data_IF_178860810268
#
_entry.id   IF_178860810268
#
_cell.length_a   1.000
_cell.length_b   1.000
_cell.length_c   1.000
_cell.angle_alpha   90.00
_cell.angle_beta   90.00
_cell.angle_gamma   90.00
#
_symmetry.space_group_name_H-M   'P 1'
#
loop_
_entity.id
_entity.type
_entity.pdbx_description
1 polymer ?
#
# COMPACT_ATOMS: atom_id res chain seq x y z
N UNK A 1 17.34 -0.88 -0.16
CA UNK A 1 16.18 -0.22 0.10
C UNK A 1 16.01 1.35 0.06
N UNK A 2 15.06 1.83 -0.53
CA UNK A 2 14.41 3.28 -0.07
C UNK A 2 13.89 3.46 1.08
N UNK A 3 14.71 4.66 1.32
CA UNK A 3 14.13 5.27 2.84
C UNK A 3 13.51 6.66 2.62
N UNK A 4 13.06 6.87 1.34
CA UNK A 4 12.35 8.22 0.91
C UNK A 4 11.35 7.90 -0.28
N UNK A 5 10.12 7.12 0.05
CA UNK A 5 9.37 6.76 -1.11
C UNK A 5 8.26 7.42 -0.91
N UNK A 6 7.74 8.82 -1.38
CA UNK A 6 6.84 9.80 -1.13
C UNK A 6 6.66 10.41 -2.86
N UNK A 7 5.25 11.33 -3.17
CA UNK A 7 4.87 11.61 -4.68
C UNK A 7 6.00 12.55 -5.59
N UNK A 8 6.77 13.26 -4.83
CA UNK A 8 7.54 13.96 -5.10
C UNK A 8 8.82 13.00 -6.00
N UNK A 9 8.73 11.89 -5.18
CA UNK A 9 9.85 11.27 -6.05
C UNK A 9 9.17 10.24 -7.17
N UNK A 10 7.83 10.53 -7.20
CA UNK A 10 7.28 9.53 -8.22
C UNK A 10 7.41 10.16 -9.62
N UNK A 11 7.97 10.07 -10.61
CA UNK A 11 7.93 10.27 -12.17
C UNK A 11 6.93 9.79 -12.85
N UNK A 12 6.07 10.68 -13.61
CA UNK A 12 5.12 10.39 -14.09
C UNK A 12 5.35 10.23 -15.96
N UNK A 13 5.63 9.09 -16.25
CA UNK A 13 6.05 9.31 -18.08
C UNK A 13 4.67 8.73 -18.61
N UNK A 14 5.30 9.01 -19.82
CA UNK A 14 3.93 8.89 -21.04
C UNK A 14 3.43 7.08 -20.47
N UNK A 15 2.62 6.76 -21.57
CA UNK A 15 1.96 5.47 -22.29
C UNK A 15 2.71 4.86 -22.10
N UNK A 16 3.16 3.41 -21.84
CA UNK A 16 3.73 2.75 -22.48
C UNK A 16 3.19 2.42 -23.71
N UNK A 17 4.04 1.69 -24.58
CA UNK A 17 3.50 1.42 -26.38
C UNK A 17 3.24 -0.14 -25.99
N UNK A 18 3.59 -0.97 -24.72
CA UNK A 18 3.58 -2.65 -25.02
C UNK A 18 2.14 -3.03 -23.81
N UNK A 19 3.36 -2.75 -21.99
CA UNK A 19 2.57 -3.32 -20.90
C UNK A 19 1.50 -2.22 -20.64
N UNK A 20 1.86 -1.05 -20.41
CA UNK A 20 1.81 -0.38 -19.51
C UNK A 20 0.75 0.55 -20.39
N UNK A 21 0.09 0.40 -21.80
CA UNK A 21 -0.69 1.22 -22.23
C UNK A 21 -1.92 2.46 -21.58
N UNK A 22 -2.57 1.85 -20.70
CA UNK A 22 -3.36 2.19 -19.98
C UNK A 22 -3.60 3.64 -19.02
N UNK A 23 -2.74 2.93 -18.49
CA UNK A 23 -2.19 4.13 -17.47
C UNK A 23 -0.98 4.55 -17.78
N UNK A 24 -0.37 6.10 -17.59
CA UNK A 24 0.87 6.35 -17.34
C UNK A 24 2.08 5.92 -16.32
N UNK A 25 3.08 5.99 -17.15
CA UNK A 25 4.29 4.71 -16.09
C UNK A 25 4.90 5.89 -14.83
N UNK A 26 4.73 4.57 -13.44
CA UNK A 26 5.04 5.45 -12.46
C UNK A 26 6.39 5.10 -12.60
N UNK A 27 7.80 6.25 -12.41
CA UNK A 27 8.88 5.54 -11.81
C UNK A 27 9.48 6.33 -10.78
N UNK A 28 9.50 5.40 -9.71
CA UNK A 28 10.53 5.68 -8.33
C UNK A 28 11.89 6.27 -8.79
N UNK A 29 11.91 7.66 -8.53
CA UNK A 29 13.37 8.16 -8.68
C UNK A 29 14.23 8.59 -7.29
N UNK A 30 14.93 9.19 -7.54
CA UNK A 30 15.75 9.57 -5.83
C UNK A 30 16.17 8.85 -5.22
N UNK A 31 17.16 7.73 -5.40
CA UNK A 31 18.34 6.75 -4.62
C UNK A 31 18.98 7.63 -3.99
N UNK A 32 18.88 8.90 -3.56
CA UNK A 32 19.96 9.69 -2.92
C UNK A 32 19.77 8.83 -1.40
N UNK A 33 18.83 8.80 -0.69
CA UNK A 33 18.80 8.44 0.59
C UNK A 33 18.80 6.52 0.74
N UNK A 34 19.17 5.81 -0.76
CA UNK A 34 19.13 4.86 -0.47
C UNK A 34 19.87 3.70 0.28
N UNK A 35 19.74 3.00 0.67
CA UNK A 35 20.86 1.74 1.32
C UNK A 35 20.89 0.37 1.07
N UNK A 36 21.72 -0.13 1.31
CA UNK A 36 21.96 -1.52 0.99
C UNK A 36 21.41 -2.70 2.56
N UNK A 37 20.99 -2.69 2.36
CA UNK A 37 19.99 -3.36 3.92
C UNK A 37 21.55 -4.50 4.25
N UNK A 38 21.75 -4.38 5.49
CA UNK A 38 22.44 -5.93 5.79
C UNK A 38 21.96 -6.95 5.97
N UNK A 39 22.57 -7.80 5.96
CA UNK A 39 22.09 -9.23 6.07
C UNK A 39 21.57 -9.59 7.61
N UNK A 40 22.18 -9.10 8.61
CA UNK A 40 21.30 -8.80 10.39
C UNK A 40 21.23 -7.32 10.12
N UNK A 41 19.26 -7.30 10.50
CA UNK A 41 18.79 -5.99 10.69
C UNK A 41 18.14 -6.56 12.26
N UNK A 42 18.46 -7.63 12.81
CA UNK A 42 18.01 -6.80 14.24
C UNK A 42 18.40 -6.22 15.10
N UNK A 43 17.37 -5.21 15.71
CA UNK A 43 17.57 -4.21 16.38
C UNK A 43 18.73 -4.08 17.55
N UNK A 44 18.52 -5.30 17.67
CA UNK A 44 19.32 -5.87 19.24
C UNK A 44 20.98 -5.61 19.05
N UNK A 45 20.96 -6.67 17.76
CA UNK A 45 22.22 -6.85 17.31
C UNK A 45 23.15 -6.01 16.41
N UNK A 46 22.05 -5.11 15.98
CA UNK A 46 22.83 -4.03 14.75
C UNK A 46 21.88 -2.73 15.35
N UNK A 47 22.41 -2.24 16.41
CA UNK A 47 21.87 -0.38 16.68
C UNK A 47 22.34 0.61 15.86
N UNK A 48 23.40 0.04 15.46
CA UNK A 48 24.65 1.38 14.55
C UNK A 48 23.67 1.49 13.17
N UNK A 49 22.93 0.13 12.33
CA UNK A 49 21.93 0.01 11.51
C UNK A 49 20.51 0.63 12.19
N UNK A 50 19.91 0.39 12.99
CA UNK A 50 19.04 1.43 13.45
C UNK A 50 19.27 3.47 13.71
N UNK A 51 20.63 3.34 14.34
CA UNK A 51 21.00 5.10 14.12
C UNK A 51 21.00 5.67 13.39
N UNK A 52 21.88 4.36 12.01
CA UNK A 52 21.89 5.19 10.98
C UNK A 52 20.38 5.59 9.94
N UNK A 53 19.74 4.63 10.14
CA UNK A 53 18.53 4.52 9.27
C UNK A 53 17.04 4.81 9.96
N UNK A 54 17.10 5.50 10.87
CA UNK A 54 15.96 6.01 11.59
C UNK A 54 16.28 7.49 11.10
N UNK A 55 15.15 7.66 11.03
CA UNK A 55 14.83 9.41 10.53
C UNK A 55 14.90 10.13 9.48
N UNK A 56 15.16 9.27 8.63
CA UNK A 56 15.38 9.03 7.08
C UNK A 56 14.26 9.60 5.84
N UNK A 57 13.15 8.93 6.29
CA UNK A 57 11.72 8.99 5.69
C UNK A 57 11.50 10.60 5.82
N UNK A 58 10.79 11.37 4.79
CA UNK A 58 10.11 12.50 4.86
C UNK A 58 8.89 11.91 5.87
N UNK A 59 8.93 13.27 6.96
CA UNK A 59 7.47 13.34 7.83
C UNK A 59 6.39 12.97 6.98
N UNK A 60 5.56 12.05 7.64
CA UNK A 60 4.12 11.72 7.57
C UNK A 60 4.14 10.47 6.12
N UNK A 61 5.57 10.43 6.03
CA UNK A 61 6.12 9.06 4.75
C UNK A 61 6.87 8.04 5.72
N UNK A 62 7.13 8.00 7.04
CA UNK A 62 7.99 7.63 8.02
C UNK A 62 7.35 6.97 8.59
N UNK A 63 7.29 5.34 8.78
CA UNK A 63 6.65 4.49 9.52
C UNK A 63 7.59 4.72 10.80
N UNK A 64 6.35 3.89 12.02
CA UNK A 64 6.76 3.76 13.28
C UNK A 64 8.02 3.99 14.19
N UNK A 65 8.64 2.86 13.27
CA UNK A 65 9.85 2.28 13.87
C UNK A 65 10.64 2.66 13.29
N UNK A 66 10.94 3.57 12.43
CA UNK A 66 12.18 5.04 12.25
C UNK A 66 11.53 6.14 12.80
N UNK A 67 10.04 6.09 13.31
CA UNK A 67 10.02 7.59 14.41
C UNK A 67 10.16 7.41 16.01
N UNK A 68 9.74 6.00 16.46
CA UNK A 68 9.73 5.88 18.06
C UNK A 68 11.20 4.97 18.52
N UNK A 69 11.91 5.77 19.12
CA UNK A 69 13.07 5.20 19.39
C UNK A 69 12.76 4.08 20.53
N UNK A 70 10.83 4.10 20.90
CA UNK A 70 10.22 3.14 22.21
C UNK A 70 9.76 2.32 21.61
N UNK A 71 9.53 2.23 19.97
CA UNK A 71 8.73 1.30 19.27
C UNK A 71 8.91 -0.32 19.83
N UNK A 72 8.20 -1.37 20.19
CA UNK A 72 8.59 -2.26 20.55
C UNK A 72 8.93 -3.33 19.28
N UNK A 73 9.09 -3.26 18.13
CA UNK A 73 9.97 -3.86 17.07
C UNK A 73 10.79 -2.91 16.12
N UNK A 74 12.04 -2.42 16.42
CA UNK A 74 12.83 -1.27 15.25
C UNK A 74 13.34 -1.56 14.23
N UNK A 75 12.70 -2.99 13.76
CA UNK A 75 12.85 -3.78 12.04
C UNK A 75 13.38 -2.29 11.29
N UNK A 76 14.31 -1.82 11.10
CA UNK A 76 14.14 -0.86 10.00
C UNK A 76 14.79 -1.59 8.49
N UNK A 77 13.95 -1.64 7.26
CA UNK A 77 14.30 -2.84 6.44
C UNK A 77 13.05 -2.75 5.10
N UNK A 78 13.46 -3.48 4.21
CA UNK A 78 12.45 -3.66 3.28
C UNK A 78 10.38 -3.13 3.69
N UNK A 79 10.20 -3.60 4.82
CA UNK A 79 9.12 -3.42 5.21
C UNK A 79 8.71 -2.30 5.39
N UNK A 80 9.72 -1.00 5.71
CA UNK A 80 9.93 0.64 6.03
C UNK A 80 9.34 0.88 4.63
N UNK A 81 9.58 0.64 3.76
CA UNK A 81 9.35 1.16 2.05
C UNK A 81 8.17 1.01 1.63
N UNK A 82 7.30 -0.04 2.19
CA UNK A 82 6.73 -1.11 2.18
C UNK A 82 5.31 0.02 2.48
N UNK A 83 5.58 0.11 3.77
CA UNK A 83 4.98 1.60 4.37
C UNK A 83 4.73 2.69 3.62
N UNK A 84 5.37 3.12 2.86
CA UNK A 84 5.97 4.35 2.59
C UNK A 84 5.10 4.40 1.19
N UNK A 85 5.21 3.48 0.26
CA UNK A 85 4.28 3.12 -0.86
C UNK A 85 2.88 3.32 -0.11
N UNK A 86 2.36 2.63 1.04
CA UNK A 86 1.04 2.55 1.68
C UNK A 86 0.34 3.50 2.06
N UNK A 87 1.50 4.97 2.27
CA UNK A 87 1.64 6.47 2.28
C UNK A 87 1.16 6.97 1.18
N UNK A 88 1.65 6.66 -0.03
CA UNK A 88 1.27 7.21 -0.86
C UNK A 88 0.28 6.71 -1.41
N UNK A 89 -0.16 5.51 -1.64
CA UNK A 89 -1.02 5.23 -2.44
C UNK A 89 -2.43 5.86 -1.02
N UNK A 90 -2.52 6.24 -0.06
CA UNK A 90 -3.32 6.54 1.21
C UNK A 90 -3.27 8.02 0.76
N UNK A 91 -2.35 8.77 0.40
CA UNK A 91 -2.32 10.34 0.08
C UNK A 91 -3.10 10.32 -1.30
N UNK A 92 -2.68 9.80 -2.19
CA UNK A 92 -3.45 9.53 -3.93
C UNK A 92 -4.71 9.36 -3.47
N UNK A 93 -5.23 8.24 -2.86
CA UNK A 93 -7.11 8.32 -2.37
C UNK A 93 -7.59 9.70 -1.60
N UNK A 94 -7.16 9.78 -0.57
CA UNK A 94 -7.46 10.45 0.76
C UNK A 94 -7.40 12.00 0.52
N UNK A 95 -6.09 12.17 -0.61
CA UNK A 95 -5.60 13.80 -0.43
C UNK A 95 -5.11 13.93 0.54
N UNK A 96 -4.55 13.68 1.61
CA UNK A 96 -3.53 14.25 2.61
C UNK A 96 -2.74 13.00 3.32
N UNK A 97 -2.08 13.05 4.64
CA UNK A 97 -1.30 12.24 5.29
C UNK A 97 -1.89 10.94 5.48
N UNK A 98 -1.35 9.78 6.32
CA UNK A 98 -2.20 8.94 7.44
C UNK A 98 -2.27 9.69 8.63
N UNK A 99 -2.75 9.63 9.60
CA UNK A 99 -3.02 9.96 10.57
C UNK A 99 -2.67 8.67 11.84
N UNK A 100 -1.16 8.65 12.35
CA UNK A 100 -0.67 8.12 12.94
C UNK A 100 -0.88 7.92 14.86
N UNK A 101 -1.83 9.08 15.00
CA UNK A 101 -2.23 9.03 16.10
C UNK A 101 -3.11 8.34 16.66
N UNK A 102 -3.40 7.42 15.63
CA UNK A 102 -4.94 6.31 15.82
C UNK A 102 -3.95 4.96 14.97
N UNK A 103 -5.05 4.25 15.90
CA UNK A 103 -4.45 2.39 15.64
C UNK A 103 -5.97 1.83 15.67
N UNK A 104 -5.98 0.46 15.20
CA UNK A 104 -7.51 -0.06 15.04
C UNK A 104 -7.01 -1.71 14.57
N UNK A 105 -8.15 -2.31 15.19
CA UNK A 105 -7.70 -4.08 14.93
C UNK A 105 -8.61 -4.00 13.54
N UNK A 106 -7.44 -4.76 13.09
CA UNK A 106 -7.93 -5.51 11.21
C UNK A 106 -7.68 -6.91 11.08
N UNK A 107 -8.38 -7.23 10.56
CA UNK A 107 -8.35 -8.73 10.29
C UNK A 107 -7.86 -9.28 9.59
N UNK A 108 -6.93 -10.29 9.26
CA UNK A 108 -5.96 -10.46 7.88
C UNK A 108 -6.91 -11.59 7.31
N UNK A 109 -6.12 -12.06 5.91
CA UNK A 109 -7.31 -13.32 5.22
C UNK A 109 -7.10 -14.18 5.96
N UNK A 110 -6.16 -14.89 6.95
CA UNK A 110 -6.61 -15.71 7.86
C UNK A 110 -7.26 -16.05 9.37
N UNK A 111 -7.82 -14.71 9.33
CA UNK A 111 -8.87 -14.29 10.34
C UNK A 111 -7.48 -14.01 11.71
N UNK A 112 -6.85 -13.77 11.77
CA UNK A 112 -5.70 -13.23 12.78
C UNK A 112 -5.98 -11.72 12.96
N UNK A 113 -6.32 -10.79 13.74
CA UNK A 113 -6.59 -9.82 14.14
C UNK A 113 -5.15 -8.86 14.36
N UNK A 114 -4.43 -7.98 13.73
CA UNK A 114 -3.22 -6.93 13.72
C UNK A 114 -3.76 -5.94 13.75
N UNK A 115 -2.58 -5.11 14.34
CA UNK A 115 -2.83 -3.43 14.78
C UNK A 115 -2.34 -2.93 13.50
N UNK A 116 -3.60 -2.09 13.02
CA UNK A 116 -3.11 -1.08 11.85
C UNK A 116 -3.28 0.18 12.25
N UNK A 117 -2.21 1.10 11.75
CA UNK A 117 -2.26 2.88 12.25
C UNK A 117 -2.67 2.83 11.32
N UNK A 118 -3.87 3.84 11.61
CA UNK A 118 -4.64 4.90 10.81
C UNK A 118 -5.73 4.93 11.09
N UNK A 119 -6.72 6.39 11.01
CA UNK A 119 -7.65 6.96 11.20
C UNK A 119 -8.87 5.27 10.71
N UNK A 120 -9.48 4.78 11.60
CA UNK A 120 -10.66 3.66 11.16
C UNK A 120 -11.86 4.56 10.52
N UNK A 121 -12.48 5.33 11.22
CA UNK A 121 -13.12 6.57 10.88
C UNK A 121 -13.24 6.53 9.09
N UNK A 122 -11.66 7.09 8.46
CA UNK A 122 -11.24 7.23 7.07
C UNK A 122 -11.16 5.96 6.43
N UNK A 123 -10.20 4.69 6.75
CA UNK A 123 -10.34 3.90 5.84
C UNK A 123 -11.71 2.88 5.77
N UNK A 124 -12.30 2.81 6.99
CA UNK A 124 -13.36 1.87 6.59
C UNK A 124 -14.73 2.74 5.94
N UNK A 125 -14.67 4.11 5.96
CA UNK A 125 -15.93 4.76 5.07
C UNK A 125 -15.97 4.90 3.84
N UNK A 126 -16.36 3.89 3.23
CA UNK A 126 -16.62 3.94 2.01
C UNK A 126 -18.05 4.96 1.02
N UNK A 127 -17.85 5.34 1.84
CA UNK A 127 -19.27 6.35 1.59
C UNK A 127 -18.83 7.68 1.34
N UNK A 128 -17.92 8.37 2.14
CA UNK A 128 -17.44 9.89 1.88
C UNK A 128 -15.59 9.64 1.46
N UNK A 129 -15.39 9.10 2.30
CA UNK A 129 -13.59 9.20 2.19
C UNK A 129 -12.78 8.40 1.35
N UNK A 130 -13.53 7.05 1.61
CA UNK A 130 -12.29 5.77 0.81
C UNK A 130 -13.79 5.09 -0.06
N UNK A 131 -13.78 5.43 -1.52
CA UNK A 131 -15.25 4.90 -1.93
C UNK A 131 -14.46 3.68 -2.85
N UNK A 132 -13.35 2.78 -2.07
CA UNK A 132 -13.10 2.07 -3.00
C UNK A 132 -13.31 0.20 -2.81
N UNK A 133 -12.96 -0.89 -3.34
CA UNK A 133 -13.45 -2.05 -2.52
C UNK A 133 -12.78 -2.21 -1.17
N UNK A 134 -13.46 -3.57 -0.56
CA UNK A 134 -12.80 -4.06 0.93
C UNK A 134 -11.13 -4.24 0.60
N UNK A 135 -11.19 -5.14 -0.95
CA UNK A 135 -9.73 -5.56 -0.96
C UNK A 135 -8.59 -4.52 -1.22
N UNK A 136 -9.16 -3.03 -1.50
CA UNK A 136 -7.86 -1.80 -1.85
C UNK A 136 -7.52 -1.36 -0.32
N UNK A 137 -8.79 -1.23 0.76
CA UNK A 137 -8.56 -1.12 2.04
C UNK A 137 -7.93 -2.29 2.63
N UNK A 138 -7.66 -3.30 2.81
CA UNK A 138 -7.10 -4.67 3.52
C UNK A 138 -5.76 -4.37 2.80
N UNK A 139 -5.51 -3.98 1.38
CA UNK A 139 -4.41 -3.82 0.69
C UNK A 139 -3.05 -2.78 1.97
N UNK A 140 -4.10 -1.55 1.97
CA UNK A 140 -3.73 -0.44 3.02
C UNK A 140 -3.50 -1.15 4.07
N UNK A 141 -4.15 -1.48 4.62
CA UNK A 141 -3.75 -2.13 6.12
C UNK A 141 -2.65 -2.70 6.08
N UNK A 142 -2.85 -4.05 5.10
CA UNK A 142 -1.52 -4.74 5.18
C UNK A 142 -0.17 -3.78 5.10
N UNK A 143 0.25 -2.09 4.81
CA UNK A 143 1.10 -1.73 4.30
C UNK A 143 0.87 -0.96 5.59
N UNK A 144 0.05 -0.53 6.43
CA UNK A 144 0.08 0.04 7.74
C UNK A 144 -0.35 -0.50 8.89
N UNK A 145 0.33 -1.95 9.09
CA UNK A 145 0.36 -2.71 10.14
C UNK A 145 1.99 -2.45 11.00
N UNK A 146 1.45 -2.27 12.31
CA UNK A 146 1.85 -1.04 13.35
C UNK A 146 3.47 -2.27 13.22
N UNK A 147 3.49 -3.28 13.72
CA UNK A 147 4.74 -4.18 13.56
C UNK A 147 5.02 -4.84 12.07
N UNK A 148 6.61 -3.95 11.67
CA UNK A 148 6.86 -4.46 10.33
C UNK A 148 7.17 -5.92 9.86
N UNK A 149 7.00 -6.85 10.89
CA UNK A 149 7.14 -8.10 10.28
C UNK A 149 5.71 -8.78 9.84
N UNK A 150 4.56 -8.02 10.37
CA UNK A 150 3.26 -8.39 9.89
C UNK A 150 2.77 -7.50 8.36
N UNK A 151 3.99 -6.92 8.15
CA UNK A 151 3.61 -5.85 7.43
C UNK A 151 3.68 -6.66 5.39
N UNK A 152 2.56 -6.61 4.55
CA UNK A 152 2.60 -7.62 3.47
C UNK A 152 4.20 -7.12 2.82
N UNK A 153 5.24 -8.37 2.02
CA UNK A 153 5.79 -8.18 1.09
C UNK A 153 5.62 -7.22 -0.71
N UNK A 154 6.25 -6.52 -1.33
CA UNK A 154 6.64 -6.13 -2.31
C UNK A 154 5.89 -7.11 -3.32
N UNK A 155 6.06 -8.62 -3.28
CA UNK A 155 5.67 -9.78 -4.08
C UNK A 155 3.99 -9.48 -3.95
N UNK A 156 3.60 -9.60 -2.44
CA UNK A 156 2.08 -9.65 -1.89
C UNK A 156 1.62 -8.27 -2.49
N UNK A 157 1.86 -7.10 -2.40
CA UNK A 157 1.16 -6.18 -2.62
C UNK A 157 1.60 -5.88 -4.52
N UNK A 158 2.31 -6.26 -5.28
CA UNK A 158 2.18 -6.68 -6.78
C UNK A 158 1.23 -7.65 -7.27
N UNK A 159 0.93 -8.91 -6.33
CA UNK A 159 -0.34 -9.76 -6.84
C UNK A 159 -1.45 -9.19 -6.76
N UNK A 160 -1.66 -8.50 -5.50
CA UNK A 160 -3.00 -8.15 -4.88
C UNK A 160 -3.30 -6.63 -6.07
N UNK A 161 -2.36 -5.83 -6.46
CA UNK A 161 -2.40 -4.66 -7.53
C UNK A 161 -2.75 -5.13 -8.90
N UNK A 162 -2.15 -6.09 -9.21
CA UNK A 162 -2.34 -6.83 -10.66
C UNK A 162 -3.83 -7.67 -10.65
N UNK A 163 -4.47 -8.15 -9.70
CA UNK A 163 -5.14 -9.02 -9.52
C UNK A 163 -6.13 -7.66 -9.36
N UNK A 164 -6.09 -6.73 -8.76
CA UNK A 164 -7.49 -5.46 -8.90
C UNK A 164 -7.57 -5.12 -10.68
N UNK A 165 -5.88 -4.96 -10.97
CA UNK A 165 -6.32 -4.44 -12.27
C UNK A 165 -6.78 -5.62 -13.57
N UNK A 166 -6.53 -6.63 -13.26
CA UNK A 166 -7.38 -8.18 -13.84
C UNK A 166 -8.59 -7.58 -13.90
N UNK A 167 -9.28 -7.43 -12.82
CA UNK A 167 -10.98 -7.09 -12.73
C UNK A 167 -11.49 -6.28 -13.03
N UNK A 168 -10.62 -5.43 -12.96
CA UNK A 168 -10.60 -3.88 -13.79
C UNK A 168 -10.79 -4.09 -15.36
N UNK A 169 -9.90 -5.06 -16.14
CA UNK A 169 -10.16 -4.95 -17.83
C UNK A 169 -10.61 -5.92 -17.82
N UNK A 170 -11.57 -7.12 -17.26
CA UNK A 170 -12.41 -7.95 -17.67
C UNK A 170 -13.90 -7.26 -17.48
N UNK A 171 -13.92 -6.18 -16.56
CA UNK A 171 -14.95 -4.79 -16.47
C UNK A 171 -14.96 -4.73 -17.48
N UNK A 172 -13.96 -4.02 -18.05
CA UNK A 172 -14.34 -2.55 -18.94
C UNK A 172 -14.17 -3.28 -20.28
N UNK A 173 -13.51 -4.34 -20.69
CA UNK A 173 -13.14 -5.16 -21.96
C UNK A 173 -14.20 -4.75 -23.37
N UNK A 174 -15.35 -4.69 -22.90
CA UNK A 174 -16.31 -4.13 -24.15
C UNK A 174 -16.87 -2.88 -23.76
N UNK A 175 -15.91 -1.92 -23.05
CA UNK A 175 -16.64 -0.46 -23.24
C UNK A 175 -15.50 0.48 -23.64
N UNK A 176 -16.19 1.28 -24.76
CA UNK A 176 -15.25 2.43 -25.47
C UNK A 176 -14.68 3.40 -24.72
N UNK A 177 -13.40 3.62 -24.57
CA UNK A 177 -12.51 4.50 -24.24
C UNK A 177 -13.28 5.82 -23.36
N UNK A 178 -14.13 6.21 -24.54
CA UNK A 178 -15.22 7.28 -23.91
C UNK A 178 -16.57 7.22 -22.93
N UNK A 179 -16.25 5.92 -22.69
CA UNK A 179 -17.83 5.91 -21.87
C UNK A 179 -16.57 5.32 -20.27
N UNK A 180 -15.28 4.92 -20.77
CA UNK A 180 -14.82 4.47 -19.39
C UNK A 180 -14.82 5.67 -18.20
N UNK A 181 -14.59 6.83 -18.72
CA UNK A 181 -14.67 8.23 -18.43
C UNK A 181 -16.04 8.44 -17.92
N UNK A 182 -16.83 7.93 -17.69
CA UNK A 182 -18.23 8.13 -17.49
C UNK A 182 -18.23 7.64 -16.80
N UNK A 183 -17.68 5.95 -15.95
CA UNK A 183 -18.23 5.48 -14.81
C UNK A 183 -18.24 6.06 -13.92
N UNK A 184 -19.69 5.54 -13.04
CA UNK A 184 -19.66 6.90 -11.93
C UNK A 184 -19.19 6.06 -10.61
N UNK A 185 -17.84 6.65 -9.42
CA UNK A 185 -17.77 5.56 -8.84
C UNK A 185 -17.96 4.61 -8.08
N UNK A 186 -19.45 4.87 -7.74
CA UNK A 186 -20.59 4.05 -6.97
C UNK A 186 -20.85 2.14 -7.65
N UNK A 187 -20.72 2.87 -8.96
CA UNK A 187 -21.30 1.38 -10.12
C UNK A 187 -19.77 0.67 -10.10
N UNK A 188 -19.38 0.96 -10.16
CA UNK A 188 -17.52 0.37 -10.41
C UNK A 188 -17.38 -0.68 -8.46
N UNK A 189 -17.23 -0.40 -7.45
CA UNK A 189 -17.11 -0.33 -6.28
C UNK A 189 -18.22 -1.63 -6.38
N UNK A 190 -19.28 -1.73 -6.52
CA UNK A 190 -20.37 -2.97 -6.03
C UNK A 190 -20.08 -4.10 -6.71
N UNK A 191 -19.94 -3.72 -8.00
CA UNK A 191 -19.35 -4.85 -9.36
C UNK A 191 -18.25 -6.08 -8.84
N UNK A 192 -17.31 -4.70 -8.64
CA UNK A 192 -15.55 -5.26 -7.92
C UNK A 192 -15.52 -6.18 -6.66
N UNK A 193 -16.05 -6.08 -5.77
CA UNK A 193 -16.65 -6.67 -4.33
C UNK A 193 -17.37 -8.10 -5.39
N UNK A 194 -18.34 -8.02 -6.18
CA UNK A 194 -18.85 -9.25 -6.47
C UNK A 194 -18.13 -10.20 -7.32
N UNK A 195 -17.41 -9.73 -8.40
CA UNK A 195 -16.52 -10.56 -8.92
C UNK A 195 -15.48 -11.23 -8.07
N UNK A 196 -14.85 -10.28 -6.71
CA UNK A 196 -14.04 -11.06 -5.98
C UNK A 196 -14.30 -12.29 -5.41
N UNK A 197 -15.99 -11.99 -4.78
CA UNK A 197 -16.19 -13.12 -3.72
C UNK A 197 -16.30 -14.69 -4.74
N UNK A 198 -16.97 -14.40 -5.87
CA UNK A 198 -16.33 -15.53 -6.89
C UNK A 198 -15.24 -15.62 -7.46
N UNK A 199 -14.13 -15.15 -7.35
CA UNK A 199 -13.07 -15.42 -7.51
C UNK A 199 -12.19 -16.03 -6.24
N UNK A 200 -12.52 -16.22 -5.16
CA UNK A 200 -12.53 -16.83 -4.14
C UNK A 200 -12.85 -17.30 -3.50
N UNK A 201 -14.11 -18.01 -4.45
CA UNK A 201 -14.30 -19.23 -4.34
C UNK A 201 -13.80 -20.79 -4.95
N UNK A 202 -13.18 -19.47 -6.40
CA UNK A 202 -12.23 -20.64 -7.38
C UNK A 202 -11.31 -20.96 -6.75
N UNK A 203 -10.22 -20.27 -5.80
CA UNK A 203 -9.08 -20.42 -5.27
C UNK A 203 -9.22 -21.61 -3.86
N UNK A 204 -10.21 -21.46 -3.28
CA UNK A 204 -10.41 -22.50 -2.31
C UNK A 204 -10.57 -24.19 -2.96
N UNK A 205 -10.87 -24.21 -3.86
CA UNK A 205 -11.43 -25.30 -4.78
C UNK A 205 -10.46 -25.99 -5.62
N UNK A 206 -8.93 -26.17 -4.96
CA UNK A 206 -8.04 -26.68 -6.34
C UNK A 206 -7.12 -26.77 -5.13
#
# INVERSE_FOLDING_TARGET
>A
MSLDVRPENDLIGSLDSDEHRRFPVLKLAYFGLSCSQPADIDPVRNPDWVAESQWRATLGFQPPEQMYGSHTNRRIGVQTSVWAVGAVMYCLVVGRLNNWMYTFLHADPNGYFRTVVGDPAILRDSTQHFPYSARVIDVLCHCFMEDPDERATSRILVNDCQAMVDIFDTMTKDLPPTQMRSLKRGQMSSRMDSLYEISRFRTQVC
#
